data_IF_331564761123
#
_entry.id   IF_331564761123
#
_cell.length_a   1.000
_cell.length_b   1.000
_cell.length_c   1.000
_cell.angle_alpha   90.00
_cell.angle_beta   90.00
_cell.angle_gamma   90.00
#
_symmetry.space_group_name_H-M   'P 1'
#
loop_
_entity.id
_entity.type
_entity.pdbx_description
1 polymer ?
#
# COMPACT_ATOMS: atom_id res chain seq x y z
N UNK A 1 -10.19 -13.44 2.41
CA UNK A 1 -8.51 -13.07 2.84
C UNK A 1 -8.13 -11.45 2.55
N UNK A 2 -7.62 -10.95 3.49
CA UNK A 2 -7.37 -9.14 3.62
C UNK A 2 -6.24 -9.06 2.96
N UNK A 3 -6.31 -8.12 1.78
CA UNK A 3 -5.30 -7.68 1.23
C UNK A 3 -5.16 -6.13 1.18
N UNK A 4 -3.59 -5.38 1.40
CA UNK A 4 -3.32 -4.17 0.88
C UNK A 4 -3.04 -4.17 -0.16
N UNK A 5 -3.39 -3.08 -0.87
CA UNK A 5 -3.12 -3.08 -2.35
C UNK A 5 -2.50 -1.69 -2.26
N UNK A 6 -1.44 -1.14 -2.96
CA UNK A 6 -0.76 0.43 -3.28
C UNK A 6 0.06 0.36 -4.79
N UNK A 7 -0.54 0.99 -5.14
CA UNK A 7 -0.19 2.23 -6.32
C UNK A 7 0.74 3.56 -6.48
N UNK A 8 2.20 3.25 -6.14
CA UNK A 8 2.63 4.56 -7.05
C UNK A 8 3.38 5.04 -8.47
N UNK A 9 2.64 4.34 -9.07
CA UNK A 9 3.18 4.53 -10.46
C UNK A 9 3.25 5.83 -10.83
N UNK A 10 1.94 6.10 -10.64
CA UNK A 10 1.25 7.35 -11.36
C UNK A 10 1.82 8.70 -10.77
N UNK A 11 0.98 9.81 -11.61
CA UNK A 11 0.81 11.23 -10.34
C UNK A 11 -0.15 11.53 -9.63
N UNK A 12 -0.97 10.51 -9.69
CA UNK A 12 -2.36 9.90 -8.22
C UNK A 12 -2.21 8.78 -7.72
N UNK A 13 -1.21 8.72 -6.71
CA UNK A 13 -0.90 7.32 -6.23
C UNK A 13 -1.94 6.86 -5.28
N UNK A 14 -1.76 5.80 -4.91
CA UNK A 14 -3.40 5.75 -4.12
C UNK A 14 -3.34 3.78 -3.05
N UNK A 15 -4.20 3.63 -2.63
CA UNK A 15 -3.93 2.85 -1.91
C UNK A 15 -5.17 2.28 -1.35
N UNK A 16 -5.61 0.61 -0.98
CA UNK A 16 -7.03 0.34 -0.97
C UNK A 16 -6.68 -1.07 -0.07
N UNK A 17 -7.87 -1.41 0.98
CA UNK A 17 -7.93 -2.80 1.46
C UNK A 17 -8.86 -3.05 1.15
N UNK A 18 -8.62 -4.84 0.51
CA UNK A 18 -9.52 -5.76 -0.14
C UNK A 18 -9.93 -7.03 0.97
N UNK A 19 -11.35 -6.95 1.42
CA UNK A 19 -11.52 -8.20 2.00
C UNK A 19 -12.53 -9.26 0.84
N UNK A 20 -11.78 -10.04 0.60
CA UNK A 20 -11.49 -10.98 -0.94
C UNK A 20 -12.16 -10.07 -2.47
N UNK A 21 -12.82 -9.85 -2.80
CA UNK A 21 -13.09 -8.71 -3.35
C UNK A 21 -14.28 -7.50 -3.03
N UNK A 22 -14.61 -7.30 -1.93
CA UNK A 22 -14.86 -5.91 -1.67
C UNK A 22 -13.63 -5.69 -0.96
N UNK A 23 -13.86 -3.80 -1.74
CA UNK A 23 -13.00 -2.97 -0.99
C UNK A 23 -13.79 -2.50 0.20
N UNK A 24 -12.92 -2.55 1.23
CA UNK A 24 -13.31 -1.68 2.34
C UNK A 24 -13.07 -0.93 2.72
N UNK A 25 -11.61 -0.30 2.41
CA UNK A 25 -10.77 1.23 2.59
C UNK A 25 -9.97 1.66 1.51
N UNK A 26 -10.43 3.02 0.94
CA UNK A 26 -9.13 3.61 -0.10
C UNK A 26 -8.84 4.98 0.78
N UNK A 27 -7.99 5.18 -0.23
CA UNK A 27 -7.03 6.59 0.02
C UNK A 27 -6.25 6.60 -1.45
N UNK A 28 -6.74 7.87 -1.83
CA UNK A 28 -6.05 8.75 -3.07
C UNK A 28 -5.76 9.63 -2.20
N UNK A 29 -4.21 10.23 -2.91
CA UNK A 29 -3.23 11.24 -2.31
C UNK A 29 -3.27 11.87 -3.81
N UNK A 30 -3.41 13.07 -3.95
CA UNK A 30 -3.08 14.68 -4.63
C UNK A 30 -1.86 14.88 -4.71
N UNK A 31 -1.40 13.80 -5.99
CA UNK A 31 0.12 14.70 -6.10
C UNK A 31 1.29 13.59 -5.50
N UNK A 32 2.11 13.17 -6.19
CA UNK A 32 3.23 11.98 -5.17
C UNK A 32 3.66 12.48 -4.19
N UNK A 33 3.57 12.05 -2.94
CA UNK A 33 3.94 12.73 -1.89
C UNK A 33 5.21 12.59 -1.88
N UNK A 34 6.21 13.69 -1.91
CA UNK A 34 7.22 14.13 -2.58
C UNK A 34 8.79 13.61 -1.44
N UNK A 35 7.77 13.40 -0.36
CA UNK A 35 8.63 12.53 0.96
C UNK A 35 8.07 11.35 1.96
N UNK A 36 9.06 10.20 1.91
CA UNK A 36 8.55 9.31 2.75
C UNK A 36 9.15 10.38 4.10
N UNK A 37 8.69 9.88 5.45
CA UNK A 37 7.13 9.53 6.13
C UNK A 37 5.88 9.84 5.84
N UNK A 38 5.81 10.91 4.90
CA UNK A 38 4.51 11.31 5.40
C UNK A 38 3.29 11.12 4.49
N UNK A 39 3.36 9.92 3.39
CA UNK A 39 2.54 8.92 2.77
C UNK A 39 2.48 7.63 3.73
N UNK A 40 3.31 7.27 4.19
CA UNK A 40 3.27 6.10 5.18
C UNK A 40 2.31 6.88 6.54
N UNK A 41 2.51 7.57 7.29
CA UNK A 41 1.79 8.21 8.22
C UNK A 41 0.60 8.38 7.81
N UNK A 42 0.35 8.64 7.05
CA UNK A 42 -1.26 8.69 6.40
C UNK A 42 -1.49 7.60 6.08
N UNK A 43 -0.85 6.56 5.57
CA UNK A 43 -1.67 4.83 5.17
C UNK A 43 -1.74 4.46 6.74
N UNK A 44 -0.92 4.61 7.58
CA UNK A 44 -0.97 4.42 8.92
C UNK A 44 -2.30 4.81 9.49
N UNK A 45 -2.34 6.06 9.71
CA UNK A 45 -3.59 6.80 9.81
C UNK A 45 -4.73 6.17 9.53
N UNK A 46 -4.95 5.92 8.39
CA UNK A 46 -6.08 5.61 7.50
C UNK A 46 -6.18 3.92 8.08
N UNK A 47 -5.42 3.51 7.97
CA UNK A 47 -5.81 2.03 8.15
C UNK A 47 -6.32 2.13 10.32
N UNK A 48 -5.57 2.73 10.70
CA UNK A 48 -5.96 2.63 12.40
C UNK A 48 -7.35 3.39 12.50
N UNK A 49 -7.73 4.31 11.76
CA UNK A 49 -9.33 4.40 11.70
C UNK A 49 -10.42 3.80 11.15
N UNK A 50 -9.54 2.20 10.35
CA UNK A 50 -10.88 1.33 9.88
C UNK A 50 -9.95 0.59 11.19
N UNK A 51 -9.74 0.63 12.22
CA UNK A 51 -9.38 -0.97 12.89
C UNK A 51 -8.40 -1.90 12.48
N UNK A 52 -7.68 -0.87 11.60
CA UNK A 52 -6.42 -2.60 11.16
C UNK A 52 -5.31 -1.62 11.33
N UNK A 53 -4.23 -2.76 11.68
CA UNK A 53 -2.85 -2.38 11.50
C UNK A 53 -1.84 -3.22 10.46
N UNK A 54 -0.70 -3.53 11.20
CA UNK A 54 0.37 -3.95 9.81
C UNK A 54 -0.10 -5.40 10.06
N UNK A 55 -0.87 -5.83 10.71
CA UNK A 55 -0.52 -7.73 11.13
C UNK A 55 -2.27 -7.88 10.74
N UNK A 56 -3.02 -6.94 10.74
CA UNK A 56 -4.43 -7.09 9.69
C UNK A 56 -4.50 -8.07 8.56
N UNK A 57 -3.36 -8.28 7.41
CA UNK A 57 -3.01 -8.22 6.12
C UNK A 57 -3.04 -10.29 5.85
N UNK A 58 -3.23 -10.73 5.21
CA UNK A 58 -2.89 -11.88 4.96
C UNK A 58 -2.08 -11.62 3.28
N UNK A 59 -1.92 -10.56 2.50
CA UNK A 59 -1.08 -10.32 1.60
C UNK A 59 -0.90 -8.81 1.34
N UNK A 60 -0.01 -8.54 1.03
CA UNK A 60 0.40 -7.54 0.49
C UNK A 60 0.52 -7.41 -1.13
N UNK A 61 -0.31 -6.28 -1.51
CA UNK A 61 0.19 -6.22 -3.71
C UNK A 61 0.72 -4.88 -4.08
N UNK A 62 1.69 -4.44 -5.18
CA UNK A 62 2.22 -3.28 -5.52
C UNK A 62 1.96 -3.16 -7.22
N UNK A 63 1.45 -1.92 -7.51
CA UNK A 63 1.54 -2.13 -8.92
C UNK A 63 3.22 -1.48 -9.47
N UNK A 64 3.44 -2.26 -10.10
CA UNK A 64 4.95 -2.69 -10.97
C UNK A 64 5.50 -1.29 -11.48
N UNK A 65 4.70 -0.86 -12.15
CA UNK A 65 4.48 0.55 -13.12
C UNK A 65 3.64 -0.04 -14.66
N UNK A 66 4.36 0.19 -15.46
CA UNK A 66 5.58 1.38 -15.63
C UNK A 66 5.24 2.57 -15.45
N UNK A 67 5.81 3.70 -14.83
CA UNK A 67 5.91 4.83 -14.07
C UNK A 67 6.82 5.29 -13.61
N UNK A 68 6.31 6.34 -12.08
CA UNK A 68 7.22 6.68 -11.51
C UNK A 68 8.63 5.80 -10.45
N UNK A 69 9.85 5.97 -11.43
CA UNK A 69 10.96 4.98 -10.59
C UNK A 69 11.20 5.55 -8.99
N UNK A 70 10.77 6.07 -8.27
CA UNK A 70 11.26 5.91 -7.08
C UNK A 70 9.38 5.67 -6.30
N UNK A 71 8.62 6.46 -6.79
CA UNK A 71 7.51 6.29 -6.06
C UNK A 71 6.98 4.12 -6.03
N UNK A 72 7.53 3.71 -7.13
CA UNK A 72 7.44 1.91 -6.94
C UNK A 72 7.85 1.64 -6.16
N UNK A 73 9.42 1.81 -6.02
CA UNK A 73 10.49 1.19 -5.11
C UNK A 73 10.27 1.77 -3.34
N UNK A 74 9.79 2.99 -3.52
CA UNK A 74 9.14 3.26 -2.19
C UNK A 74 7.82 2.38 -1.75
N UNK A 75 6.68 2.10 -2.51
CA UNK A 75 5.68 1.30 -2.41
C UNK A 75 6.04 -0.30 -1.93
N UNK A 76 7.36 -0.55 -2.73
CA UNK A 76 7.78 -2.38 -2.80
C UNK A 76 8.77 -2.76 -1.62
N UNK A 77 9.16 -1.40 -1.24
CA UNK A 77 9.77 -1.40 0.03
C UNK A 77 9.22 -1.68 1.39
N UNK A 78 8.47 -0.43 1.47
CA UNK A 78 7.29 -0.82 2.26
C UNK A 78 6.39 -1.73 2.38
N UNK A 79 6.14 -2.38 1.32
CA UNK A 79 5.09 -3.61 1.47
C UNK A 79 5.62 -4.56 2.31
N UNK A 80 7.31 -4.45 1.56
CA UNK A 80 7.93 -5.66 1.91
C UNK A 80 8.57 -5.76 3.50
N UNK A 81 8.48 -4.37 3.94
CA UNK A 81 8.43 -4.31 5.75
C UNK A 81 7.52 -4.58 6.25
N UNK A 82 6.74 -4.27 5.86
CA UNK A 82 4.70 -4.84 6.49
C UNK A 82 4.66 -6.03 6.55
N UNK A 83 5.48 -6.52 5.50
CA UNK A 83 5.13 -8.37 5.32
C UNK A 83 6.42 -9.23 6.36
N UNK A 84 7.59 -8.96 6.21
CA UNK A 84 8.60 -8.94 6.90
C UNK A 84 8.02 -9.78 8.05
N UNK A 85 7.48 -9.39 9.05
CA UNK A 85 7.37 -10.42 10.81
C UNK A 85 6.73 -11.01 10.67
N UNK A 86 5.70 -11.18 9.91
CA UNK A 86 4.64 -12.50 9.67
C UNK A 86 5.06 -13.16 8.61
N UNK A 87 6.28 -12.80 7.68
CA UNK A 87 6.49 -13.59 6.37
C UNK A 87 5.26 -13.67 5.01
N UNK A 88 4.36 -12.67 5.45
CA UNK A 88 2.76 -12.50 4.46
C UNK A 88 3.76 -11.99 2.92
N UNK A 89 3.18 -12.86 1.89
CA UNK A 89 3.02 -12.47 0.62
C UNK A 89 3.16 -11.64 0.15
N UNK A 90 3.91 -10.96 -0.48
CA UNK A 90 4.25 -9.86 -1.65
C UNK A 90 4.15 -10.13 -2.97
N UNK A 91 2.74 -9.31 -3.15
CA UNK A 91 2.54 -9.55 -4.97
C UNK A 91 2.79 -8.44 -5.82
N UNK A 92 3.61 -8.48 -7.01
CA UNK A 92 3.44 -7.32 -7.80
C UNK A 92 2.82 -7.56 -9.14
N UNK A 93 1.77 -6.25 -9.58
CA UNK A 93 0.62 -6.16 -10.62
C UNK A 93 1.47 -5.90 -11.97
N UNK A 94 1.85 -5.52 -12.89
CA UNK A 94 2.39 -5.44 -14.29
C UNK A 94 1.71 -4.42 -15.16
#
# INVERSE_FOLDING_TARGET
MRSLVIDRSSGRPGMAVFEGNERVCEKVWDGEPTRAPGWLAEMALTLADHGLNGASFDAFVCGLGPGSFSGIRACLSALQGLALPDGKPVYGVA
#
